data_IF_098437489820
#
_entry.id   IF_098437489820
#
_cell.length_a   1.000
_cell.length_b   1.000
_cell.length_c   1.000
_cell.angle_alpha   90.00
_cell.angle_beta   90.00
_cell.angle_gamma   90.00
#
_symmetry.space_group_name_H-M   'P 1'
#
loop_
_entity.id
_entity.type
_entity.pdbx_description
1 polymer ?
#
# COMPACT_ATOMS: atom_id res chain seq x y z
N UNK A 1 4.86 -12.83 36.61
CA UNK A 1 4.45 -11.80 35.63
C UNK A 1 3.98 -13.00 34.62
N UNK A 2 2.54 -12.71 34.13
CA UNK A 2 2.05 -13.61 33.49
C UNK A 2 2.35 -13.03 31.92
N UNK A 3 2.94 -13.57 31.53
CA UNK A 3 3.30 -13.07 29.59
C UNK A 3 2.31 -13.03 28.95
N UNK A 4 1.49 -11.35 28.89
CA UNK A 4 0.98 -11.44 28.38
C UNK A 4 1.23 -11.63 26.49
N UNK A 5 -0.70 -12.35 26.45
CA UNK A 5 -0.60 -13.88 25.25
C UNK A 5 -0.46 -12.50 23.88
N UNK A 6 0.42 -13.43 23.78
CA UNK A 6 1.43 -12.79 22.07
C UNK A 6 0.03 -12.34 21.11
N UNK A 7 -0.52 -11.59 21.13
CA UNK A 7 -1.67 -11.49 20.33
C UNK A 7 -1.08 -11.96 18.69
N UNK A 8 -1.70 -13.07 18.45
CA UNK A 8 -1.07 -13.26 16.86
C UNK A 8 -2.33 -12.89 16.29
N UNK A 9 -2.59 -11.94 15.28
CA UNK A 9 -4.30 -11.46 14.59
C UNK A 9 -3.39 -10.90 13.23
N UNK A 10 -4.63 -11.17 12.46
CA UNK A 10 -4.36 -11.00 11.00
C UNK A 10 -5.91 -11.46 10.37
N UNK A 11 -6.61 -10.47 9.65
CA UNK A 11 -7.69 -10.79 8.65
C UNK A 11 -7.70 -11.91 7.66
N UNK A 12 -5.99 -11.82 7.17
CA UNK A 12 -5.86 -12.29 6.16
C UNK A 12 -4.76 -13.62 6.64
N UNK A 13 -4.92 -14.79 6.43
CA UNK A 13 -4.43 -15.89 6.71
C UNK A 13 -3.15 -15.97 5.99
N UNK A 14 -3.70 -15.86 4.82
CA UNK A 14 -1.84 -15.85 4.06
C UNK A 14 -0.85 -14.76 4.51
N UNK A 15 -1.57 -13.60 4.58
CA UNK A 15 -0.57 -12.51 5.06
C UNK A 15 0.02 -13.03 6.65
N UNK A 16 -0.66 -13.52 7.36
CA UNK A 16 -0.25 -14.23 8.86
C UNK A 16 1.04 -15.31 8.79
N UNK A 17 0.68 -16.27 7.76
CA UNK A 17 1.57 -17.16 7.43
C UNK A 17 2.86 -16.94 6.98
N UNK A 18 2.49 -15.56 6.08
CA UNK A 18 3.93 -15.13 5.77
C UNK A 18 4.67 -14.31 6.51
N UNK A 19 4.03 -13.37 6.92
CA UNK A 19 5.04 -12.88 7.87
C UNK A 19 5.24 -13.36 9.27
N UNK A 20 4.66 -14.76 9.96
CA UNK A 20 5.02 -15.26 11.17
C UNK A 20 6.30 -15.92 10.56
N UNK A 21 6.19 -16.38 9.36
CA UNK A 21 7.56 -16.57 9.05
C UNK A 21 8.79 -16.38 8.59
N UNK A 22 8.56 -15.03 7.90
CA UNK A 22 9.66 -14.55 8.03
C UNK A 22 10.41 -13.74 9.13
N UNK A 23 9.34 -13.35 10.67
CA UNK A 23 9.37 -12.91 12.19
C UNK A 23 10.31 -14.39 12.81
N UNK A 24 10.22 -15.41 12.54
CA UNK A 24 10.67 -16.44 13.00
C UNK A 24 12.61 -16.67 12.25
N UNK A 25 12.69 -15.70 11.70
CA UNK A 25 14.00 -16.21 10.71
C UNK A 25 14.20 -14.67 10.61
N UNK A 26 13.90 -13.56 11.48
CA UNK A 26 14.48 -11.92 11.51
C UNK A 26 15.00 -11.35 12.38
N UNK A 27 15.15 -12.20 13.42
CA UNK A 27 15.70 -12.22 14.78
C UNK A 27 15.16 -11.50 15.36
N UNK A 28 13.59 -10.20 15.33
CA UNK A 28 12.93 -9.25 15.86
C UNK A 28 12.09 -10.11 16.52
N UNK A 29 11.77 -9.44 17.52
CA UNK A 29 10.39 -10.42 18.69
C UNK A 29 9.56 -9.83 18.78
N UNK A 30 8.90 -9.42 17.32
CA UNK A 30 7.45 -8.65 16.99
C UNK A 30 7.29 -8.50 15.79
N UNK A 31 6.44 -7.91 15.06
CA UNK A 31 5.86 -6.84 13.93
C UNK A 31 4.45 -6.55 14.30
N UNK A 32 4.25 -5.94 13.78
CA UNK A 32 2.37 -5.09 13.24
C UNK A 32 2.61 -4.26 12.17
N UNK A 33 1.19 -4.70 11.63
CA UNK A 33 0.64 -4.38 9.94
C UNK A 33 -0.05 -4.21 10.53
N UNK A 34 -0.78 -2.86 9.54
CA UNK A 34 -2.00 -2.44 9.51
C UNK A 34 -2.70 -3.97 8.38
N UNK A 35 -3.48 -5.05 8.90
CA UNK A 35 -4.50 -5.97 7.86
C UNK A 35 -5.09 -5.38 7.66
N UNK A 36 -5.51 -4.45 7.24
CA UNK A 36 -7.11 -3.93 6.07
C UNK A 36 -6.93 -4.70 5.14
N UNK A 37 -8.52 -4.68 4.84
CA UNK A 37 -8.51 -5.63 3.76
C UNK A 37 -9.04 -4.40 2.61
N UNK A 38 -8.17 -4.93 1.41
CA UNK A 38 -8.34 -4.10 0.03
C UNK A 38 -9.65 -3.61 0.08
N UNK A 39 -9.32 -2.03 -0.43
CA UNK A 39 -10.73 -1.39 -0.50
C UNK A 39 -11.04 -0.65 -1.83
N UNK A 40 -10.03 -0.69 -2.68
CA UNK A 40 -9.92 -0.41 -3.96
C UNK A 40 -11.44 -0.75 -5.24
N UNK A 41 -11.80 -1.47 -4.67
CA UNK A 41 -12.83 -2.37 -5.21
C UNK A 41 -14.12 -1.85 -5.07
N UNK A 42 -14.40 -1.50 -3.75
CA UNK A 42 -15.12 -1.32 -2.80
C UNK A 42 -15.58 0.21 -3.05
N UNK A 43 -14.33 0.76 -3.11
CA UNK A 43 -14.54 3.02 -3.92
C UNK A 43 -14.23 2.84 -4.79
N UNK A 44 -14.02 2.08 -6.07
CA UNK A 44 -14.00 2.18 -7.91
C UNK A 44 -14.54 1.53 -8.59
N UNK A 45 -15.84 0.53 -7.59
CA UNK A 45 -16.53 -0.34 -8.65
C UNK A 45 -15.62 -0.81 -9.59
N UNK A 46 -13.97 -0.92 -9.55
CA UNK A 46 -13.20 -1.70 -10.24
C UNK A 46 -12.15 -2.65 -9.41
N UNK A 47 -12.06 -3.67 -10.35
CA UNK A 47 -10.49 -4.62 -9.60
C UNK A 47 -9.67 -3.74 -9.27
N UNK A 48 -8.36 -3.68 -8.41
CA UNK A 48 -7.23 -3.19 -9.01
C UNK A 48 -6.29 -4.04 -9.74
N UNK A 49 -6.18 -3.12 -10.50
CA UNK A 49 -5.13 -3.19 -11.90
C UNK A 49 -4.25 -1.78 -11.96
N UNK A 50 -2.87 -2.34 -12.14
CA UNK A 50 -1.89 -0.59 -12.66
C UNK A 50 -3.16 0.36 -13.64
N UNK A 51 -3.77 -0.47 -14.62
CA UNK A 51 -4.43 0.58 -15.63
C UNK A 51 -5.59 1.26 -15.08
N UNK A 52 -6.60 0.09 -14.01
CA UNK A 52 -7.43 0.67 -13.26
C UNK A 52 -7.19 2.00 -12.29
N UNK A 53 -5.83 1.66 -11.77
CA UNK A 53 -5.01 2.57 -10.56
C UNK A 53 -4.78 4.48 -11.58
N UNK A 54 -4.50 4.29 -12.43
CA UNK A 54 -4.27 5.05 -13.41
C UNK A 54 -5.54 6.06 -13.69
N UNK A 55 -6.43 5.29 -14.47
CA UNK A 55 -7.80 6.00 -14.80
C UNK A 55 -8.26 6.60 -13.09
N UNK A 56 -8.42 5.65 -12.58
CA UNK A 56 -8.85 6.47 -11.14
C UNK A 56 -8.02 7.84 -10.73
N UNK A 57 -6.76 7.71 -11.09
CA UNK A 57 -5.82 8.97 -10.54
C UNK A 57 -6.44 10.29 -11.32
N UNK A 58 -6.74 9.82 -12.96
CA UNK A 58 -7.15 10.75 -13.78
C UNK A 58 -8.45 11.33 -13.50
N UNK A 59 -9.29 10.63 -12.88
CA UNK A 59 -10.57 10.68 -12.54
C UNK A 59 -10.89 11.67 -10.95
N UNK A 60 -9.39 11.54 -10.37
CA UNK A 60 -9.54 12.66 -9.30
C UNK A 60 -9.33 14.32 -9.01
N UNK A 61 -10.26 14.85 -8.51
CA UNK A 61 -10.38 16.45 -8.31
C UNK A 61 -8.76 17.25 -7.87
N UNK A 62 -8.59 17.82 -8.39
CA UNK A 62 -6.85 18.60 -8.13
C UNK A 62 -6.04 18.54 -6.87
N UNK A 63 -6.65 18.64 -6.00
CA UNK A 63 -6.34 18.31 -4.46
C UNK A 63 -6.31 16.78 -4.36
N UNK A 64 -7.10 16.11 -4.72
CA UNK A 64 -7.06 14.84 -3.93
C UNK A 64 -5.91 14.24 -4.81
N UNK A 65 -5.62 14.82 -6.26
CA UNK A 65 -4.82 14.11 -7.48
C UNK A 65 -3.31 14.26 -6.74
N UNK A 66 -3.35 16.02 -6.09
CA UNK A 66 -1.94 16.19 -5.49
C UNK A 66 -1.87 15.32 -4.43
N UNK A 67 -2.80 15.17 -3.34
CA UNK A 67 -2.19 14.12 -1.75
C UNK A 67 -2.02 12.98 -2.66
N UNK A 68 -2.66 12.01 -3.92
CA UNK A 68 -2.19 11.27 -3.65
C UNK A 68 -0.34 11.12 -3.91
N UNK A 69 -0.25 12.20 -5.47
CA UNK A 69 1.13 12.32 -5.66
C UNK A 69 2.37 12.52 -4.51
N UNK A 70 1.51 12.92 -3.42
CA UNK A 70 2.33 12.92 -2.05
C UNK A 70 2.61 12.20 -1.21
N UNK A 71 1.51 11.23 -1.46
CA UNK A 71 1.46 10.08 -0.82
C UNK A 71 2.14 8.95 -1.50
N UNK A 72 1.89 8.54 -2.96
CA UNK A 72 3.12 7.63 -3.76
C UNK A 72 3.94 8.05 -3.63
N UNK A 73 4.81 9.10 -4.32
CA UNK A 73 5.84 9.70 -4.23
C UNK A 73 6.90 9.83 -3.10
N UNK A 74 6.31 9.68 -1.88
CA UNK A 74 6.88 9.76 -0.16
C UNK A 74 6.80 8.43 -0.01
N UNK A 75 6.62 7.33 -0.26
CA UNK A 75 6.47 5.75 0.25
C UNK A 75 8.19 5.72 0.08
N UNK A 76 9.16 4.71 0.75
CA UNK A 76 10.47 4.26 0.73
C UNK A 76 10.78 4.24 -0.10
N UNK A 77 11.77 4.21 -0.38
CA UNK A 77 12.45 3.68 -1.61
C UNK A 77 12.78 1.93 -1.77
N UNK A 78 12.53 2.12 -0.46
CA UNK A 78 12.37 0.09 -1.13
C UNK A 78 11.21 -0.46 -1.27
N UNK A 79 9.98 0.34 -1.45
CA UNK A 79 8.48 0.14 -1.55
C UNK A 79 8.37 0.50 -3.26
N UNK A 80 8.93 -0.39 -4.05
CA UNK A 80 8.72 -0.30 -5.37
C UNK A 80 7.77 -1.02 -6.62
N UNK A 81 6.07 -0.56 -6.02
CA UNK A 81 5.03 -0.93 -6.40
C UNK A 81 5.35 -0.93 -7.67
N UNK A 82 4.21 -2.07 -8.75
CA UNK A 82 3.90 -1.98 -10.15
C UNK A 82 3.61 -0.55 -10.84
N UNK A 83 2.22 0.06 -10.08
CA UNK A 83 1.62 0.99 -9.74
C UNK A 83 2.85 2.36 -9.82
N UNK A 84 3.81 2.63 -9.03
CA UNK A 84 4.54 3.21 -8.58
C UNK A 84 5.81 3.35 -9.91
N UNK A 85 6.27 2.11 -10.26
CA UNK A 85 7.40 1.92 -11.86
C UNK A 85 6.39 2.76 -12.83
N UNK A 86 5.57 2.23 -12.89
CA UNK A 86 4.69 2.67 -14.00
C UNK A 86 4.27 4.09 -14.11
N UNK A 87 3.97 4.55 -13.20
CA UNK A 87 3.34 6.05 -13.23
C UNK A 87 4.90 7.04 -13.44
N UNK A 88 6.18 6.29 -12.84
CA UNK A 88 7.60 6.99 -12.55
C UNK A 88 7.40 7.15 -14.48
N UNK A 89 7.38 6.35 -15.17
CA UNK A 89 7.11 6.56 -16.76
C UNK A 89 5.70 7.89 -17.38
N UNK A 90 5.35 7.76 -16.89
CA UNK A 90 4.34 9.14 -17.35
C UNK A 90 4.32 10.45 -17.06
N UNK A 91 4.68 10.97 -18.00
CA UNK A 91 4.55 13.07 -18.37
C UNK A 91 3.37 13.03 -17.36
N UNK A 92 2.05 13.07 -17.95
CA UNK A 92 1.01 13.63 -16.86
C UNK A 92 1.84 13.75 -15.29
N UNK A 93 2.28 12.48 -14.94
CA UNK A 93 2.41 12.11 -13.56
C UNK A 93 3.57 13.01 -13.39
N UNK A 94 4.15 13.64 -13.71
CA UNK A 94 6.16 14.31 -13.53
C UNK A 94 4.91 15.26 -13.23
N UNK A 95 4.43 15.94 -14.29
CA UNK A 95 3.99 17.18 -14.31
C UNK A 95 3.15 17.75 -13.29
N UNK A 96 2.37 17.17 -12.06
CA UNK A 96 1.75 17.57 -10.99
C UNK A 96 2.66 18.25 -10.35
N UNK A 97 2.52 18.85 -9.81
CA UNK A 97 3.50 19.65 -8.67
C UNK A 97 2.33 19.21 -7.01
N UNK A 98 3.28 18.63 -6.38
CA UNK A 98 2.92 18.27 -4.98
C UNK A 98 3.46 19.60 -4.12
N UNK A 99 2.94 19.75 -3.57
CA UNK A 99 2.81 20.63 -2.10
C UNK A 99 3.90 20.23 -0.97
#
# INVERSE_FOLDING_TARGET
>A
IELEQQSDYSISLTTKTLVSRWLKQSGLQGVVWTDSPPNFENHTSQPFSVENAKRYLHSLSESSLREAKRYITKAPIGVQSPLRLSLAQETWWQDIVSL
#
